data_IF_877824201761
#
_entry.id   IF_877824201761
#
_cell.length_a   1.000
_cell.length_b   1.000
_cell.length_c   1.000
_cell.angle_alpha   90.00
_cell.angle_beta   90.00
_cell.angle_gamma   90.00
#
_symmetry.space_group_name_H-M   'P 1'
#
loop_
_entity.id
_entity.type
_entity.pdbx_description
1 polymer ?
#
# COMPACT_ATOMS: atom_id res chain seq x y z
N UNK A 1 13.61 -21.03 -5.23
CA UNK A 1 12.17 -20.87 -6.35
C UNK A 1 11.00 -20.13 -5.24
N UNK A 2 10.80 -18.86 -6.50
CA UNK A 2 9.85 -18.50 -5.80
C UNK A 2 8.30 -18.64 -6.19
N UNK A 3 7.51 -19.22 -5.48
CA UNK A 3 6.34 -19.93 -6.02
C UNK A 3 5.36 -18.96 -5.62
N UNK A 4 5.36 -17.24 -4.95
CA UNK A 4 4.09 -16.83 -5.16
C UNK A 4 4.78 -15.25 -4.72
N UNK A 5 4.50 -14.02 -5.37
CA UNK A 5 4.53 -12.37 -5.22
C UNK A 5 3.02 -12.21 -3.94
N UNK A 6 3.25 -11.30 -3.28
CA UNK A 6 1.95 -10.49 -2.38
C UNK A 6 2.62 -9.08 -2.81
N UNK A 7 0.89 -8.71 -2.43
CA UNK A 7 1.25 -6.81 -2.58
C UNK A 7 0.67 -6.86 -1.29
N UNK A 8 1.53 -6.20 -0.46
CA UNK A 8 1.36 -5.50 0.91
C UNK A 8 1.25 -4.19 0.97
N UNK A 9 0.22 -3.34 1.50
CA UNK A 9 0.08 -2.35 1.74
C UNK A 9 0.13 -1.93 3.42
N UNK A 10 0.17 -0.54 3.53
CA UNK A 10 0.03 0.10 4.77
C UNK A 10 -1.55 0.32 4.98
N UNK A 11 -1.73 0.32 6.37
CA UNK A 11 -3.33 0.51 6.63
C UNK A 11 -3.34 2.08 7.18
N UNK A 12 -3.11 2.71 6.27
CA UNK A 12 -3.33 4.12 6.01
C UNK A 12 -4.43 4.82 7.52
N UNK A 13 -5.57 4.22 6.80
CA UNK A 13 -6.94 4.43 7.72
C UNK A 13 -6.60 4.00 9.12
N UNK A 14 -6.74 2.85 9.46
CA UNK A 14 -7.00 2.54 10.67
C UNK A 14 -5.44 3.32 11.90
N UNK A 15 -4.77 3.11 11.22
CA UNK A 15 -3.65 4.15 11.54
C UNK A 15 -2.85 5.75 11.67
N UNK A 16 -4.20 6.29 11.18
CA UNK A 16 -4.60 7.59 11.12
C UNK A 16 -3.52 8.27 10.34
N UNK A 17 -2.98 7.70 9.47
CA UNK A 17 -1.85 8.49 8.65
C UNK A 17 -2.22 9.84 7.73
N UNK A 18 -2.13 10.55 8.31
CA UNK A 18 -2.50 12.54 8.25
C UNK A 18 -1.43 12.86 7.01
N UNK A 19 -0.16 13.19 7.10
CA UNK A 19 1.03 13.70 6.92
C UNK A 19 1.85 13.25 5.57
N UNK A 20 1.96 14.78 4.74
CA UNK A 20 2.61 14.16 3.11
C UNK A 20 4.01 14.94 3.44
N UNK A 21 4.81 14.18 2.73
CA UNK A 21 6.29 14.10 2.73
C UNK A 21 6.65 14.00 1.33
N UNK A 22 7.45 15.49 0.94
CA UNK A 22 8.03 15.62 -0.50
C UNK A 22 9.22 14.93 -0.95
N UNK A 23 9.11 13.64 -1.15
CA UNK A 23 10.28 13.45 -1.88
C UNK A 23 11.13 13.15 -2.74
N UNK A 24 12.07 13.55 -2.82
CA UNK A 24 12.65 13.73 -4.29
C UNK A 24 12.85 12.44 -5.69
N UNK A 25 12.40 12.58 -6.59
CA UNK A 25 12.12 11.08 -7.59
C UNK A 25 13.32 10.70 -8.04
N UNK A 26 14.14 9.48 -7.28
CA UNK A 26 15.18 9.07 -8.15
C UNK A 26 14.76 8.27 -9.41
N UNK A 27 15.49 8.55 -10.51
CA UNK A 27 14.97 7.60 -11.68
C UNK A 27 16.60 6.96 -12.23
N UNK A 28 16.63 5.54 -12.68
CA UNK A 28 17.88 5.06 -12.89
C UNK A 28 19.73 5.50 -11.95
N UNK A 29 18.62 5.55 -10.39
CA UNK A 29 20.08 5.81 -9.63
C UNK A 29 20.30 7.16 -9.31
N UNK A 30 19.91 8.26 -10.36
CA UNK A 30 19.72 9.72 -10.50
C UNK A 30 19.18 10.75 -9.63
N UNK A 31 19.35 11.61 -8.89
CA UNK A 31 17.78 12.35 -7.60
C UNK A 31 17.86 13.35 -9.20
N UNK A 32 16.74 13.47 -9.46
CA UNK A 32 16.16 14.15 -10.63
C UNK A 32 15.36 15.78 -9.50
N UNK A 33 15.06 16.62 -10.66
CA UNK A 33 14.83 18.09 -9.92
C UNK A 33 12.93 17.47 -9.22
N UNK A 34 12.53 16.60 -10.10
CA UNK A 34 11.44 15.96 -9.93
C UNK A 34 11.34 15.48 -8.25
N UNK A 35 9.74 16.28 -7.49
CA UNK A 35 9.23 15.91 -6.53
C UNK A 35 7.97 15.28 -5.96
N UNK A 36 8.22 13.86 -5.23
CA UNK A 36 6.83 12.98 -5.28
C UNK A 36 6.02 13.51 -3.99
N UNK A 37 4.76 14.35 -3.72
CA UNK A 37 3.95 13.77 -2.55
C UNK A 37 4.16 12.20 -2.00
N UNK A 38 4.06 11.64 -0.90
CA UNK A 38 4.51 10.39 -0.36
C UNK A 38 3.34 10.54 1.27
N UNK A 39 2.29 9.88 1.32
CA UNK A 39 2.11 9.79 2.78
C UNK A 39 3.39 9.42 3.76
N UNK A 40 3.01 10.40 4.72
CA UNK A 40 4.17 9.74 5.80
C UNK A 40 3.36 9.41 6.99
N UNK A 41 3.99 7.62 6.70
CA UNK A 41 3.15 7.00 7.47
C UNK A 41 3.68 6.67 9.06
N UNK A 42 2.41 6.61 9.60
CA UNK A 42 2.53 5.96 11.22
C UNK A 42 3.75 4.78 11.24
N UNK A 43 4.36 5.06 12.00
CA UNK A 43 5.44 3.70 12.20
C UNK A 43 4.89 2.36 12.48
N UNK A 44 3.82 2.25 13.06
CA UNK A 44 2.83 1.07 13.32
C UNK A 44 2.68 0.51 12.37
N UNK A 45 3.36 -0.94 12.44
CA UNK A 45 3.39 -1.84 11.65
C UNK A 45 1.77 -2.81 11.53
N UNK A 46 1.49 -2.41 10.69
CA UNK A 46 -0.41 -2.73 10.56
C UNK A 46 -0.38 -2.85 8.91
N UNK A 47 -0.76 -3.82 8.38
CA UNK A 47 -0.46 -3.81 6.75
C UNK A 47 -1.72 -4.77 6.45
N UNK A 48 -2.02 -4.18 5.29
CA UNK A 48 -3.08 -5.13 4.42
C UNK A 48 -2.42 -6.03 3.54
N UNK A 49 -3.44 -7.31 2.93
CA UNK A 49 -2.62 -8.15 2.28
C UNK A 49 -3.39 -8.13 0.86
N UNK A 50 -3.24 -7.12 -0.28
CA UNK A 50 -4.30 -7.49 -1.41
C UNK A 50 -3.87 -8.40 -2.28
N UNK A 51 -5.42 -9.54 -2.02
CA UNK A 51 -4.62 -10.39 -2.33
C UNK A 51 -5.54 -10.53 -3.90
N UNK A 52 -6.50 -9.52 -4.44
CA UNK A 52 -6.87 -9.56 -5.59
C UNK A 52 -5.89 -8.71 -6.70
N UNK A 53 -5.17 -7.95 -6.32
CA UNK A 53 -3.87 -6.93 -6.95
C UNK A 53 -2.88 -7.89 -7.99
N UNK A 54 -2.83 -9.30 -7.72
CA UNK A 54 -1.55 -10.30 -8.13
C UNK A 54 -2.43 -11.46 -8.66
N UNK A 55 -2.10 -11.87 -10.02
CA UNK A 55 -2.45 -13.21 -10.96
C UNK A 55 -2.54 -14.52 -9.87
N UNK A 56 -1.49 -14.85 -8.80
CA UNK A 56 -1.62 -15.73 -7.96
C UNK A 56 -2.41 -15.78 -6.78
N UNK A 57 -3.62 -15.05 -6.80
CA UNK A 57 -4.45 -14.45 -5.39
C UNK A 57 -5.15 -16.39 -4.94
N UNK A 58 -5.45 -17.39 -5.61
CA UNK A 58 -5.29 -18.72 -5.25
C UNK A 58 -4.59 -19.22 -4.51
N UNK A 59 -2.72 -18.87 -4.83
CA UNK A 59 -1.63 -19.20 -3.83
C UNK A 59 -1.69 -18.92 -2.17
N UNK A 60 -2.33 -17.36 -2.51
CA UNK A 60 -2.24 -16.44 -1.69
C UNK A 60 -3.54 -17.06 -0.45
N UNK A 61 -4.70 -17.08 -1.17
CA UNK A 61 -5.59 -17.66 -0.69
C UNK A 61 -5.55 -18.57 0.30
N UNK A 62 -5.14 -19.91 -0.17
CA UNK A 62 -4.62 -21.24 0.17
C UNK A 62 -3.50 -20.85 1.20
N UNK A 63 -3.00 -20.30 1.15
CA UNK A 63 -1.76 -19.98 2.62
C UNK A 63 -2.62 -19.10 3.78
N UNK A 64 -3.55 -18.12 3.74
CA UNK A 64 -3.53 -17.27 4.23
C UNK A 64 -5.07 -17.77 5.00
N UNK A 65 -5.09 -17.80 6.63
CA UNK A 65 -5.70 -18.39 7.90
C UNK A 65 -7.39 -17.37 7.53
N UNK A 66 -8.10 -18.16 7.62
CA UNK A 66 -9.84 -17.48 7.39
C UNK A 66 -9.69 -16.48 8.07
N UNK A 67 -8.91 -16.69 9.31
CA UNK A 67 -9.39 -15.52 10.33
C UNK A 67 -9.00 -14.33 10.11
N UNK A 68 -7.59 -14.13 9.30
CA UNK A 68 -7.43 -13.13 8.57
C UNK A 68 -8.00 -12.19 7.84
N UNK A 69 -8.60 -13.03 7.38
CA UNK A 69 -9.91 -12.84 6.00
C UNK A 69 -11.20 -11.55 6.45
N UNK A 70 -9.96 -10.33 6.40
CA UNK A 70 -11.76 -9.65 7.09
C UNK A 70 -11.65 -8.53 5.69
N UNK A 71 -12.88 -7.77 5.30
CA UNK A 71 -12.53 -6.16 4.50
C UNK A 71 -11.85 -5.16 5.48
N UNK A 72 -11.02 -4.94 4.36
CA UNK A 72 -10.20 -3.45 4.98
C UNK A 72 -11.77 -2.80 4.54
N UNK A 73 -12.43 -1.82 5.37
CA UNK A 73 -13.64 -1.59 5.66
C UNK A 73 -13.32 0.50 5.16
N UNK A 74 -12.47 0.68 4.90
CA UNK A 74 -11.61 2.01 4.29
C UNK A 74 -11.17 1.82 3.16
N UNK A 75 -11.57 1.49 2.06
CA UNK A 75 -11.38 1.89 0.57
C UNK A 75 -11.99 3.61 0.53
N UNK A 76 -10.91 4.79 1.09
CA UNK A 76 -11.98 6.07 0.59
C UNK A 76 -12.20 6.05 -0.92
N UNK A 77 -13.35 5.85 -1.38
CA UNK A 77 -14.21 5.69 -2.96
C UNK A 77 -13.45 6.67 -3.65
N UNK A 78 -12.84 7.87 -3.39
CA UNK A 78 -12.14 8.94 -3.92
C UNK A 78 -11.29 8.94 -4.31
N UNK A 79 -10.73 8.05 -5.36
CA UNK A 79 -9.11 8.23 -5.61
C UNK A 79 -8.76 9.19 -6.22
N UNK A 80 -9.94 10.41 -7.10
CA UNK A 80 -9.26 11.67 -7.07
C UNK A 80 -9.08 12.69 -5.84
N UNK A 81 -8.70 12.67 -5.00
CA UNK A 81 -8.89 13.32 -3.42
C UNK A 81 -7.32 12.28 -2.77
N UNK A 82 -7.26 11.13 -3.04
CA UNK A 82 -6.11 10.47 -2.95
C UNK A 82 -5.42 10.57 -3.73
N UNK A 83 -5.23 11.11 -5.17
CA UNK A 83 -4.34 11.51 -5.95
C UNK A 83 -3.90 12.95 -6.03
N UNK A 84 -4.76 13.69 -5.61
CA UNK A 84 -4.60 14.90 -5.01
C UNK A 84 -3.41 15.69 -3.78
N UNK A 85 -3.72 14.58 -2.47
CA UNK A 85 -3.01 14.54 -2.03
C UNK A 85 -1.89 13.70 -1.58
N UNK A 86 -0.87 13.42 -3.22
CA UNK A 86 0.15 12.85 -3.38
C UNK A 86 0.90 13.61 -4.55
#
# INVERSE_FOLDING_TARGET
EICCIVNVQHDCYSCKCTGIQHNAVQQEHEKTSKTRALVDHNPQARFILNVHSVHNYKSILAVTPPSLWGLSTSVDTDIATLRMRA
#
